data_IF_105168426634
#
_entry.id   IF_105168426634
#
_cell.length_a   1.000
_cell.length_b   1.000
_cell.length_c   1.000
_cell.angle_alpha   90.00
_cell.angle_beta   90.00
_cell.angle_gamma   90.00
#
_symmetry.space_group_name_H-M   'P 1'
#
loop_
_entity.id
_entity.type
_entity.pdbx_description
1 polymer ?
#
# COMPACT_ATOMS: atom_id res chain seq x y z
N UNK A 1 14.53 32.17 12.61
CA UNK A 1 13.95 31.66 12.89
C UNK A 1 14.51 29.86 12.75
N UNK A 2 14.59 29.30 13.53
CA UNK A 2 15.83 27.50 13.51
C UNK A 2 14.68 26.64 13.30
N UNK A 3 15.22 25.56 12.40
CA UNK A 3 14.32 24.64 11.82
C UNK A 3 15.40 23.53 12.43
N UNK A 4 14.48 22.46 13.53
CA UNK A 4 15.59 21.60 13.93
C UNK A 4 15.14 20.51 13.34
N UNK A 5 16.22 19.68 12.48
CA UNK A 5 15.56 18.37 11.93
C UNK A 5 16.15 17.42 12.32
N UNK A 6 15.63 17.01 13.37
CA UNK A 6 16.46 15.14 14.07
C UNK A 6 16.33 14.35 13.27
N UNK A 7 17.57 13.70 12.38
CA UNK A 7 17.52 12.69 11.49
C UNK A 7 17.76 11.37 12.35
N UNK A 8 16.89 10.37 12.68
CA UNK A 8 17.47 9.31 13.43
C UNK A 8 18.11 8.04 12.80
N UNK A 9 19.01 8.23 13.13
CA UNK A 9 20.12 6.82 12.16
C UNK A 9 19.75 5.62 12.90
N UNK A 10 19.18 4.95 12.83
CA UNK A 10 19.27 3.42 13.35
C UNK A 10 20.87 2.69 13.15
N UNK A 11 21.76 2.39 13.90
CA UNK A 11 22.47 1.86 13.69
C UNK A 11 22.30 0.25 13.67
N UNK A 12 23.32 -0.84 13.62
CA UNK A 12 22.87 -2.32 14.10
C UNK A 12 23.43 -2.40 15.11
N UNK A 13 22.92 -3.28 16.21
CA UNK A 13 23.20 -3.60 17.19
C UNK A 13 23.56 -4.84 17.35
N UNK A 14 24.75 -5.33 17.39
CA UNK A 14 25.04 -6.95 17.32
C UNK A 14 25.38 -7.48 18.94
N UNK A 15 25.10 -9.03 18.38
CA UNK A 15 25.72 -10.04 19.64
C UNK A 15 24.52 -10.56 20.48
N UNK A 16 24.39 -11.83 20.16
CA UNK A 16 24.98 -12.95 20.43
C UNK A 16 25.17 -13.38 22.33
N UNK A 17 24.76 -14.91 22.52
CA UNK A 17 24.49 -16.21 21.49
C UNK A 17 23.07 -16.04 22.36
N UNK A 18 22.50 -18.02 22.25
CA UNK A 18 23.37 -19.12 22.11
C UNK A 18 22.46 -20.20 21.08
N UNK A 19 22.71 -21.15 21.23
CA UNK A 19 22.09 -22.18 20.50
C UNK A 19 21.53 -23.71 21.07
N UNK A 20 19.88 -24.17 20.72
CA UNK A 20 19.80 -25.29 21.16
C UNK A 20 19.62 -26.17 19.82
N UNK A 21 19.72 -27.66 19.40
CA UNK A 21 19.88 -28.00 18.49
C UNK A 21 19.02 -29.09 18.39
N UNK A 22 18.82 -29.02 17.06
CA UNK A 22 18.18 -30.59 16.09
C UNK A 22 17.06 -31.62 17.05
N UNK A 23 16.13 -31.74 16.00
CA UNK A 23 15.37 -33.53 15.37
C UNK A 23 14.84 -32.91 14.31
N UNK A 24 14.73 -33.76 12.96
CA UNK A 24 14.15 -33.87 11.66
C UNK A 24 12.97 -34.12 12.18
N UNK A 25 11.65 -33.86 11.30
CA UNK A 25 10.42 -35.28 10.81
C UNK A 25 9.88 -34.24 10.13
N UNK A 26 9.90 -34.13 8.51
CA UNK A 26 9.90 -34.54 7.65
C UNK A 26 8.62 -35.63 7.67
N UNK A 27 7.87 -35.53 6.92
CA UNK A 27 7.27 -36.35 5.69
C UNK A 27 6.32 -35.57 4.44
N UNK A 28 7.04 -35.81 3.33
CA UNK A 28 5.92 -35.21 1.85
C UNK A 28 4.92 -35.87 1.64
N UNK A 29 3.75 -35.15 1.20
CA UNK A 29 3.30 -35.47 -0.35
C UNK A 29 1.90 -34.55 -0.39
N UNK A 30 2.62 -33.70 -1.18
CA UNK A 30 2.59 -33.87 -3.15
C UNK A 30 1.08 -34.73 -3.88
N UNK A 31 0.32 -34.35 -3.60
CA UNK A 31 -0.85 -34.54 -4.45
C UNK A 31 -2.07 -33.38 -4.80
N UNK A 32 -2.42 -32.00 -6.30
CA UNK A 32 -3.21 -30.90 -6.10
C UNK A 32 -3.44 -30.49 -6.86
N UNK A 33 -3.39 -30.66 -8.18
CA UNK A 33 -3.46 -29.87 -9.46
C UNK A 33 -4.64 -29.24 -9.93
N UNK A 34 -5.16 -28.33 -8.87
CA UNK A 34 -6.10 -27.30 -8.86
C UNK A 34 -5.84 -25.67 -9.21
N UNK A 35 -6.69 -25.13 -9.80
CA UNK A 35 -6.74 -24.09 -11.06
C UNK A 35 -5.50 -22.92 -9.67
N UNK A 36 -5.28 -22.20 -10.43
CA UNK A 36 -5.37 -20.83 -10.40
C UNK A 36 -6.45 -19.92 -10.29
N UNK A 37 -6.87 -19.08 -10.19
CA UNK A 37 -8.42 -18.71 -9.76
C UNK A 37 -9.11 -18.77 -8.37
N UNK A 38 -8.89 -18.60 -7.45
CA UNK A 38 -9.56 -17.63 -6.17
C UNK A 38 -9.44 -16.17 -6.52
N UNK A 39 -10.01 -16.01 -7.63
CA UNK A 39 -10.53 -14.54 -7.77
C UNK A 39 -11.31 -14.10 -6.32
N UNK A 40 -10.50 -13.80 -5.36
CA UNK A 40 -11.27 -13.37 -4.08
C UNK A 40 -11.67 -11.64 -4.69
N UNK A 41 -12.84 -11.73 -5.45
CA UNK A 41 -13.99 -10.66 -4.97
C UNK A 41 -14.39 -10.47 -4.08
N UNK A 42 -13.82 -10.33 -2.68
CA UNK A 42 -13.98 -9.81 -1.98
C UNK A 42 -14.00 -8.22 -1.44
N UNK A 43 -14.58 -7.66 -1.08
CA UNK A 43 -14.02 -6.42 -0.89
C UNK A 43 -13.08 -6.62 0.11
N UNK A 44 -12.17 -5.97 -0.28
CA UNK A 44 -10.89 -5.90 0.78
C UNK A 44 -11.38 -5.13 1.64
N UNK A 45 -11.57 -5.15 3.12
CA UNK A 45 -12.02 -4.49 4.20
C UNK A 45 -11.00 -3.19 4.50
N UNK A 46 -11.44 -2.06 4.12
CA UNK A 46 -10.57 -1.00 4.01
C UNK A 46 -10.04 -0.57 5.50
N UNK A 47 -10.97 -1.17 6.22
CA UNK A 47 -10.74 -1.19 8.11
C UNK A 47 -9.80 -2.46 8.35
N UNK A 48 -9.23 -0.99 9.56
CA UNK A 48 -8.20 -2.37 10.35
C UNK A 48 -6.80 -2.01 9.90
N UNK A 49 -6.68 -1.40 9.20
CA UNK A 49 -4.59 -1.13 8.36
C UNK A 49 -4.12 -0.07 9.19
N UNK A 50 -3.74 -0.82 10.26
CA UNK A 50 -2.57 0.10 11.04
C UNK A 50 -1.31 0.08 10.66
N UNK A 51 -0.59 -1.26 11.00
CA UNK A 51 0.91 -1.64 10.77
C UNK A 51 1.26 -1.45 9.53
N UNK A 52 2.50 -1.88 9.30
CA UNK A 52 3.09 -2.00 7.92
C UNK A 52 2.50 -2.89 7.18
N UNK A 53 3.13 -4.69 7.39
CA UNK A 53 2.02 -5.43 7.63
C UNK A 53 0.99 -5.56 7.12
N UNK A 54 -0.02 -4.75 7.64
CA UNK A 54 -1.34 -4.62 6.87
C UNK A 54 -1.29 -3.78 6.23
N UNK A 55 -0.97 -2.79 5.98
CA UNK A 55 -0.45 -1.80 4.63
C UNK A 55 -0.45 -2.86 3.22
N UNK A 56 0.60 -3.51 3.43
CA UNK A 56 1.47 -4.75 2.71
C UNK A 56 0.43 -5.60 2.55
N UNK A 57 -0.71 -5.85 3.59
CA UNK A 57 -1.26 -7.40 2.99
C UNK A 57 -2.70 -6.61 2.29
N UNK A 58 -2.52 -5.50 2.57
CA UNK A 58 -4.09 -4.71 1.88
C UNK A 58 -3.47 -4.63 0.61
N UNK A 59 -2.38 -4.42 0.16
CA UNK A 59 -1.78 -4.01 -1.34
C UNK A 59 -1.94 -5.43 -2.25
N UNK A 60 -1.01 -6.43 -1.46
CA UNK A 60 -1.07 -8.11 -1.75
C UNK A 60 -2.50 -8.93 -1.93
N UNK A 61 -3.76 -8.28 -1.76
CA UNK A 61 -5.26 -8.63 -1.17
C UNK A 61 -5.52 -8.06 -2.77
N UNK A 62 -4.36 -7.11 -3.54
CA UNK A 62 -5.43 -6.52 -4.99
C UNK A 62 -4.61 -7.16 -6.16
N UNK A 63 -3.25 -8.36 -5.31
CA UNK A 63 -2.47 -8.91 -6.38
C UNK A 63 -0.92 -8.13 -6.62
N UNK A 64 -1.04 -6.96 -5.94
CA UNK A 64 0.35 -6.11 -6.11
C UNK A 64 1.71 -6.62 -4.82
N UNK A 65 2.28 -6.98 -5.45
CA UNK A 65 3.61 -6.88 -4.87
C UNK A 65 4.41 -5.81 -4.64
N UNK A 66 5.24 -5.44 -3.51
CA UNK A 66 5.52 -3.94 -3.03
C UNK A 66 6.87 -3.89 -2.11
N UNK A 67 7.63 -3.33 -2.43
CA UNK A 67 8.62 -2.81 -0.92
C UNK A 67 8.36 -2.92 0.43
N UNK A 68 9.20 -3.80 1.29
CA UNK A 68 8.57 -3.92 2.61
C UNK A 68 8.77 -3.08 3.57
N UNK A 69 8.81 -1.88 3.09
CA UNK A 69 8.82 -0.29 3.69
C UNK A 69 8.09 0.53 2.66
N UNK A 70 7.69 1.85 2.80
CA UNK A 70 7.11 2.85 2.25
C UNK A 70 8.24 3.51 1.92
N UNK A 71 7.91 3.78 0.30
CA UNK A 71 9.42 4.79 0.16
C UNK A 71 9.45 6.30 0.58
N UNK A 72 8.02 6.69 0.76
CA UNK A 72 7.39 7.80 1.10
C UNK A 72 6.32 7.73 2.53
N UNK A 73 6.07 8.30 3.30
CA UNK A 73 5.21 8.96 4.14
C UNK A 73 4.41 10.09 4.40
N UNK A 74 3.45 10.77 3.69
CA UNK A 74 3.57 12.30 3.89
C UNK A 74 2.01 12.52 4.65
N UNK A 75 1.76 13.12 5.33
CA UNK A 75 1.17 13.93 6.51
C UNK A 75 0.28 15.23 5.71
N UNK A 76 -0.84 14.86 4.67
CA UNK A 76 -1.82 16.04 4.24
C UNK A 76 -3.14 15.80 4.78
N UNK A 77 -3.92 17.21 4.04
CA UNK A 77 -4.96 17.57 4.15
C UNK A 77 -6.20 18.05 3.40
N UNK A 78 -6.40 17.33 3.83
CA UNK A 78 -8.07 17.25 2.61
C UNK A 78 -8.69 18.53 2.47
N UNK A 79 -8.37 18.90 1.24
CA UNK A 79 -9.28 20.21 1.39
C UNK A 79 -10.89 20.32 2.39
N UNK A 80 -11.61 21.80 2.46
CA UNK A 80 -12.83 21.77 3.16
C UNK A 80 -13.85 21.56 2.50
N UNK A 81 -13.22 22.17 0.92
CA UNK A 81 -14.05 21.64 -0.11
C UNK A 81 -13.38 21.26 -1.25
N UNK A 82 -13.72 20.44 -2.40
CA UNK A 82 -13.28 20.63 -3.35
C UNK A 82 -13.73 21.10 -4.54
N UNK A 83 -12.78 21.60 -5.56
CA UNK A 83 -13.19 22.31 -6.82
C UNK A 83 -13.05 21.70 -8.08
N UNK A 84 -13.37 21.85 -9.46
CA UNK A 84 -13.53 21.07 -10.46
C UNK A 84 -11.80 20.61 -10.91
N UNK A 85 -11.04 21.18 -10.36
CA UNK A 85 -9.76 20.44 -10.65
C UNK A 85 -8.81 18.98 -9.36
N UNK A 86 -10.51 18.27 -8.64
CA UNK A 86 -10.27 16.96 -8.05
C UNK A 86 -11.57 15.82 -8.85
N UNK A 87 -12.02 16.84 -9.45
CA UNK A 87 -12.72 15.54 -10.24
C UNK A 87 -12.80 13.89 -10.74
N UNK A 88 -11.70 14.37 -11.40
CA UNK A 88 -11.43 13.24 -11.83
C UNK A 88 -10.63 12.20 -10.94
N UNK A 89 -9.66 12.81 -9.70
CA UNK A 89 -9.51 11.84 -8.15
C UNK A 89 -10.39 11.23 -7.44
N UNK A 90 -11.67 12.54 -7.37
CA UNK A 90 -12.86 12.32 -7.06
C UNK A 90 -13.71 10.86 -7.29
N UNK A 91 -13.75 10.69 -8.55
CA UNK A 91 -14.36 9.76 -9.21
C UNK A 91 -13.17 8.68 -9.91
N UNK A 92 -12.10 8.63 -9.38
CA UNK A 92 -11.30 7.81 -9.44
C UNK A 92 -11.09 7.22 -8.40
N UNK A 93 -11.34 7.72 -6.94
CA UNK A 93 -11.41 7.43 -5.55
C UNK A 93 -13.03 6.46 -5.65
N UNK A 94 -14.01 7.17 -6.01
CA UNK A 94 -15.51 6.94 -6.38
C UNK A 94 -15.52 5.27 -6.86
N UNK A 95 -15.28 5.50 -7.56
CA UNK A 95 -15.16 4.18 -8.89
C UNK A 95 -14.53 2.81 -7.99
N UNK A 96 -13.71 3.17 -6.77
CA UNK A 96 -12.99 1.54 -6.07
C UNK A 96 -14.12 1.66 -4.88
N UNK A 97 -15.25 2.86 -4.57
CA UNK A 97 -16.02 2.71 -3.44
C UNK A 97 -15.29 3.14 -1.99
N UNK A 98 -14.60 4.51 -2.38
CA UNK A 98 -14.01 5.37 -1.81
C UNK A 98 -14.56 6.59 -1.73
N UNK A 99 -15.06 7.33 -0.99
CA UNK A 99 -15.80 8.58 -1.02
C UNK A 99 -15.15 9.88 0.27
N UNK A 100 -14.03 10.41 -0.69
CA UNK A 100 -13.26 11.56 -0.12
C UNK A 100 -14.11 12.37 0.53
N UNK A 101 -15.15 12.63 0.07
CA UNK A 101 -16.09 14.21 0.80
C UNK A 101 -16.27 13.74 2.16
N UNK A 102 -16.55 12.38 2.78
CA UNK A 102 -16.63 12.41 3.84
C UNK A 102 -15.20 12.67 4.79
N UNK A 103 -14.01 12.79 4.47
CA UNK A 103 -13.24 13.01 4.94
C UNK A 103 -12.39 14.77 4.63
N UNK A 104 -13.38 15.68 4.05
CA UNK A 104 -13.05 17.19 4.05
C UNK A 104 -12.63 17.79 5.27
N UNK A 105 -11.34 18.61 5.26
CA UNK A 105 -11.16 18.81 6.59
C UNK A 105 -10.17 18.08 7.07
N UNK A 106 -9.80 16.85 6.96
CA UNK A 106 -9.41 15.82 8.01
C UNK A 106 -8.01 15.78 7.43
N UNK A 107 -6.82 15.61 8.16
CA UNK A 107 -5.65 15.16 8.41
C UNK A 107 -5.26 13.83 8.38
N UNK A 108 -5.10 13.13 6.99
CA UNK A 108 -4.85 11.57 6.88
C UNK A 108 -3.60 11.77 6.58
N UNK A 109 -2.65 10.32 5.92
CA UNK A 109 -1.74 10.06 5.78
C UNK A 109 -1.11 9.46 4.90
N UNK A 110 -0.86 9.92 3.80
CA UNK A 110 -0.18 8.96 2.81
C UNK A 110 0.74 7.84 2.55
N UNK A 111 0.79 7.11 2.39
CA UNK A 111 1.92 6.27 2.10
C UNK A 111 2.04 5.39 0.94
N UNK A 112 3.61 5.56 0.35
CA UNK A 112 3.93 5.35 -0.85
C UNK A 112 4.69 4.12 -1.19
N UNK A 113 4.13 2.79 -1.52
CA UNK A 113 5.26 1.86 -2.00
C UNK A 113 5.40 1.59 -3.09
N UNK A 114 6.67 1.09 -3.66
CA UNK A 114 7.35 0.68 -5.06
C UNK A 114 6.72 -0.84 -5.10
N UNK A 115 5.96 -0.92 -6.60
CA UNK A 115 5.54 -1.93 -7.26
C UNK A 115 6.48 -3.01 -8.30
N UNK A 116 6.83 -3.85 -7.70
CA UNK A 116 7.78 -4.92 -8.24
C UNK A 116 7.19 -5.71 -9.64
N UNK A 117 6.03 -6.02 -9.68
CA UNK A 117 5.22 -6.75 -10.07
C UNK A 117 4.04 -6.30 -11.23
N UNK A 118 4.23 -4.99 -11.95
CA UNK A 118 3.33 -4.39 -12.75
C UNK A 118 3.44 -4.53 -14.22
N UNK A 119 1.98 -5.41 -14.81
CA UNK A 119 2.04 -6.38 -15.56
C UNK A 119 2.89 -6.07 -16.82
N UNK A 120 2.96 -4.51 -17.34
CA UNK A 120 3.16 -4.16 -18.67
C UNK A 120 5.18 -4.31 -18.27
N UNK A 121 5.90 -4.86 -17.48
CA UNK A 121 6.97 -4.42 -17.08
C UNK A 121 7.45 -3.58 -16.59
N UNK A 122 6.85 -2.25 -16.90
CA UNK A 122 7.42 -0.68 -16.51
C UNK A 122 7.97 -0.92 -15.03
N UNK A 123 8.66 0.05 -14.30
CA UNK A 123 9.30 0.16 -13.63
C UNK A 123 9.61 1.47 -12.56
N UNK A 124 9.35 1.89 -11.17
CA UNK A 124 9.13 2.95 -10.89
C UNK A 124 8.11 3.29 -10.13
N UNK A 125 7.21 2.39 -10.76
CA UNK A 125 5.22 2.38 -10.05
C UNK A 125 5.50 2.26 -9.02
N UNK A 126 4.27 2.91 -8.72
CA UNK A 126 3.50 3.85 -6.98
C UNK A 126 2.66 3.27 -6.54
N UNK A 127 2.28 2.55 -5.67
CA UNK A 127 0.70 2.51 -5.11
C UNK A 127 0.69 3.26 -3.82
N UNK A 128 0.07 4.36 -3.72
CA UNK A 128 -0.78 4.87 -3.10
C UNK A 128 -1.57 4.55 -2.15
N UNK A 129 -1.32 4.39 -0.96
CA UNK A 129 -2.80 4.28 0.40
C UNK A 129 -3.09 5.72 0.78
N UNK A 130 -4.36 6.14 0.68
CA UNK A 130 -4.46 7.39 2.03
C UNK A 130 -5.13 6.53 3.20
N UNK A 131 -4.89 7.00 4.58
CA UNK A 131 -4.99 6.53 5.56
C UNK A 131 -5.39 7.56 6.28
N UNK A 132 -7.52 7.49 6.81
CA UNK A 132 -7.69 8.35 8.28
C UNK A 132 -7.65 7.36 9.49
N UNK A 133 -6.72 7.45 10.04
CA UNK A 133 -6.78 6.57 11.32
C UNK A 133 -6.35 5.25 11.26
N UNK A 134 -7.12 4.38 11.14
CA UNK A 134 -7.17 3.24 10.73
C UNK A 134 -7.46 2.46 9.28
N UNK A 135 -7.91 3.11 8.61
CA UNK A 135 -9.32 2.84 7.59
C UNK A 135 -8.44 3.51 6.26
N UNK A 136 -8.15 2.56 5.55
CA UNK A 136 -7.83 3.57 3.73
C UNK A 136 -9.43 3.87 3.31
N UNK A 137 -8.86 5.59 3.16
CA UNK A 137 -9.91 5.96 2.35
C UNK A 137 -9.38 6.35 0.90
N UNK A 138 -8.54 5.85 0.44
CA UNK A 138 -8.49 5.94 -0.79
C UNK A 138 -7.01 5.39 -0.81
N UNK A 139 -6.80 4.92 -2.96
CA UNK A 139 -5.56 4.39 -3.19
C UNK A 139 -5.37 4.25 -4.66
N UNK A 140 -4.17 4.53 -4.97
CA UNK A 140 -4.18 4.88 -6.17
C UNK A 140 -2.60 3.96 -6.83
N UNK A 141 -2.67 3.62 -7.93
CA UNK A 141 -1.24 3.27 -8.68
C UNK A 141 -1.20 4.37 -9.95
N UNK A 142 0.28 4.46 -9.55
CA UNK A 142 0.54 5.60 -10.36
C UNK A 142 2.30 4.98 -11.20
N UNK A 143 2.76 6.29 -12.09
CA UNK A 143 3.96 6.04 -13.33
C UNK A 143 4.15 7.41 -12.52
N UNK A 144 5.24 7.97 -11.97
CA UNK A 144 5.85 9.06 -11.42
C UNK A 144 6.63 9.91 -12.78
N UNK A 145 6.59 9.06 -13.58
CA UNK A 145 7.54 9.70 -14.78
C UNK A 145 6.66 11.00 -16.05
N UNK A 146 7.22 11.21 -16.64
CA UNK A 146 6.79 12.22 -17.78
C UNK A 146 6.03 11.61 -18.70
N UNK A 147 4.31 11.98 -18.62
CA UNK A 147 3.70 10.92 -19.64
C UNK A 147 3.35 9.31 -18.75
N UNK A 148 3.26 9.31 -18.01
CA UNK A 148 2.68 8.25 -16.93
C UNK A 148 1.68 8.49 -16.01
N UNK A 149 0.68 7.53 -15.46
CA UNK A 149 -0.62 7.41 -16.13
C UNK A 149 -1.08 7.17 -14.49
N UNK A 150 -2.14 7.40 -14.09
CA UNK A 150 -2.86 6.75 -12.78
C UNK A 150 -3.92 6.13 -12.88
N UNK A 151 -4.11 4.75 -11.97
CA UNK A 151 -5.79 4.52 -11.93
C UNK A 151 -5.77 3.48 -10.58
N UNK A 152 -6.54 2.92 -10.82
CA UNK A 152 -7.08 2.55 -8.89
C UNK A 152 -6.23 1.08 -8.51
N UNK A 153 -6.44 0.55 -7.36
CA UNK A 153 -5.86 -0.46 -6.89
C UNK A 153 -6.06 -1.69 -7.20
N UNK A 154 -6.99 -2.04 -8.02
CA UNK A 154 -7.34 -3.08 -9.12
C UNK A 154 -6.30 -3.08 -9.80
N UNK A 155 -5.73 -4.32 -10.28
CA UNK A 155 -4.25 -4.86 -10.95
C UNK A 155 -5.51 -4.55 -12.58
N UNK A 156 -4.68 -3.76 -13.73
CA UNK A 156 -5.04 -4.03 -15.04
C UNK A 156 -5.03 -5.15 -15.67
N UNK A 157 -6.03 -5.56 -16.43
CA UNK A 157 -6.37 -6.68 -17.44
C UNK A 157 -5.77 -6.63 -18.92
#
# INVERSE_FOLDING_TARGET
MFIITARVRKGPILAVAAAAVVVCGVLLTAAGLGGRDTAVSGVVSPTGVKSNEDRIAYLESYGWQVSQEPSAVEELLIPESFDDSYTQYLELQSSQGFDLTEYCGKRVKRYTYEISNYPTGETGIQAGLLIYKNTVIGGDVLSPQLGGFIHGLEMPG
#
